data_IF_422163283788
#
_entry.id   IF_422163283788
#
_cell.length_a   1.000
_cell.length_b   1.000
_cell.length_c   1.000
_cell.angle_alpha   90.00
_cell.angle_beta   90.00
_cell.angle_gamma   90.00
#
_symmetry.space_group_name_H-M   'P 1'
#
loop_
_entity.id
_entity.type
_entity.pdbx_description
1 polymer ?
#
# COMPACT_ATOMS: atom_id res chain seq x y z
N UNK A 1 5.95 13.59 -4.92
CA UNK A 1 4.91 14.31 -4.53
C UNK A 1 3.94 12.78 -4.74
N UNK A 2 3.60 11.93 -4.02
CA UNK A 2 3.67 10.58 -4.23
C UNK A 2 2.27 10.04 -3.46
N UNK A 3 2.26 10.48 -2.28
CA UNK A 3 1.28 10.02 -1.55
C UNK A 3 -0.21 10.73 -1.41
N UNK A 4 0.11 12.05 -1.42
CA UNK A 4 -1.16 12.64 -1.86
C UNK A 4 -1.91 12.21 -2.64
N UNK A 5 -1.31 12.47 -4.23
CA UNK A 5 -1.59 12.48 -5.27
C UNK A 5 -2.70 10.74 -5.62
N UNK A 6 -1.92 9.99 -4.97
CA UNK A 6 -2.10 8.27 -4.71
C UNK A 6 -3.64 8.53 -4.07
N UNK A 7 -3.95 8.81 -2.62
CA UNK A 7 -4.84 8.96 -2.68
C UNK A 7 -5.87 9.75 -2.92
N UNK A 8 -6.03 10.89 -3.31
CA UNK A 8 -7.11 11.39 -4.15
C UNK A 8 -7.48 10.72 -5.40
N UNK A 9 -6.62 9.86 -6.05
CA UNK A 9 -6.82 8.81 -7.29
C UNK A 9 -7.83 7.41 -6.46
N UNK A 10 -7.48 7.20 -5.67
CA UNK A 10 -8.50 5.73 -4.80
C UNK A 10 -9.58 6.33 -4.30
N UNK A 11 -9.75 8.10 -3.81
CA UNK A 11 -11.03 8.13 -3.63
C UNK A 11 -11.62 8.34 -4.32
N UNK A 12 -11.41 9.24 -5.18
CA UNK A 12 -12.26 9.23 -6.77
C UNK A 12 -12.82 8.28 -7.34
N UNK A 13 -11.79 7.09 -7.62
CA UNK A 13 -12.25 5.80 -8.30
C UNK A 13 -13.63 5.20 -7.19
N UNK A 14 -13.08 5.36 -5.78
CA UNK A 14 -14.22 4.09 -5.15
C UNK A 14 -15.40 5.13 -5.13
N UNK A 15 -15.20 6.91 -5.50
CA UNK A 15 -16.39 8.10 -5.08
C UNK A 15 -17.40 7.54 -6.30
N UNK A 16 -16.46 7.60 -7.69
CA UNK A 16 -17.26 6.94 -8.61
C UNK A 16 -17.97 5.47 -8.79
N UNK A 17 -17.01 4.43 -8.17
CA UNK A 17 -17.56 3.13 -7.91
C UNK A 17 -19.32 3.43 -7.08
N UNK A 18 -19.34 4.01 -5.90
CA UNK A 18 -20.12 4.16 -4.94
C UNK A 18 -21.18 4.85 -5.88
N UNK A 19 -21.34 5.92 -6.71
CA UNK A 19 -22.34 6.41 -7.58
C UNK A 19 -22.77 5.71 -8.39
N UNK A 20 -22.13 4.94 -9.21
CA UNK A 20 -22.00 4.39 -10.47
C UNK A 20 -22.99 2.82 -10.10
N UNK A 21 -22.51 1.91 -9.29
CA UNK A 21 -22.56 0.80 -9.26
C UNK A 21 -22.97 0.48 -7.27
N UNK A 22 -22.94 1.35 -6.34
CA UNK A 22 -23.67 1.29 -5.46
C UNK A 22 -22.47 0.48 -4.05
N UNK A 23 -23.24 0.52 -2.91
CA UNK A 23 -22.78 0.50 -2.05
C UNK A 23 -21.68 -0.94 -2.31
N UNK A 24 -22.38 -2.43 -2.32
CA UNK A 24 -21.89 -3.80 -2.70
C UNK A 24 -20.60 -3.35 -3.33
N UNK A 25 -20.56 -3.16 -4.49
CA UNK A 25 -19.57 -3.12 -6.23
C UNK A 25 -18.54 -2.27 -5.19
N UNK A 26 -18.39 -0.86 -4.42
CA UNK A 26 -18.02 0.02 -3.96
C UNK A 26 -16.82 -0.88 -2.93
N UNK A 27 -17.32 -1.76 -2.02
CA UNK A 27 -16.75 -2.99 -1.38
C UNK A 27 -15.55 -3.35 -1.80
N UNK A 28 -16.42 -4.03 -3.21
CA UNK A 28 -15.47 -5.05 -3.83
C UNK A 28 -14.19 -4.62 -4.49
N UNK A 29 -14.33 -3.35 -4.58
CA UNK A 29 -13.47 -3.03 -5.53
C UNK A 29 -12.45 -1.99 -4.63
N UNK A 30 -12.68 -1.49 -3.22
CA UNK A 30 -11.97 -1.25 -2.48
C UNK A 30 -11.10 -2.42 -1.41
N UNK A 31 -11.79 -3.63 -1.42
CA UNK A 31 -10.84 -4.81 -1.26
C UNK A 31 -9.91 -4.94 -2.27
N UNK A 32 -10.12 -4.95 -3.53
CA UNK A 32 -9.30 -5.25 -4.41
C UNK A 32 -8.17 -4.13 -4.57
N UNK A 33 -8.62 -3.24 -4.54
CA UNK A 33 -8.02 -1.98 -4.23
C UNK A 33 -6.68 -2.05 -3.42
N UNK A 34 -7.14 -2.58 -2.24
CA UNK A 34 -6.23 -2.63 -0.80
C UNK A 34 -5.31 -3.90 -0.83
N UNK A 35 -5.96 -5.08 -1.79
CA UNK A 35 -5.12 -6.38 -1.75
C UNK A 35 -3.85 -5.85 -2.77
N UNK A 36 -4.14 -5.07 -4.10
CA UNK A 36 -3.14 -4.44 -5.09
C UNK A 36 -2.36 -3.48 -4.57
N UNK A 37 -2.73 -2.71 -3.52
CA UNK A 37 -2.00 -1.87 -2.86
C UNK A 37 -0.61 -2.74 -2.34
N UNK A 38 -1.38 -4.10 -1.36
CA UNK A 38 -0.62 -4.75 -0.36
C UNK A 38 0.35 -5.57 -1.07
N UNK A 39 -0.05 -6.46 -2.45
CA UNK A 39 0.96 -6.82 -3.18
C UNK A 39 1.88 -5.74 -3.36
N UNK A 40 1.59 -4.61 -4.05
CA UNK A 40 2.83 -3.76 -4.53
C UNK A 40 3.18 -3.16 -3.78
N UNK A 41 2.99 -3.08 -2.38
CA UNK A 41 4.10 -2.72 -1.01
C UNK A 41 4.99 -3.69 -0.98
N UNK A 42 4.62 -5.28 -0.84
CA UNK A 42 5.46 -6.33 -0.79
C UNK A 42 6.50 -6.47 -2.06
N UNK A 43 5.82 -6.28 -2.55
CA UNK A 43 6.87 -6.47 -4.20
C UNK A 43 8.08 -5.02 -4.68
N UNK A 44 7.22 -4.09 -3.53
CA UNK A 44 8.52 -2.99 -4.14
C UNK A 44 9.41 -2.61 -2.81
N UNK A 45 9.14 -4.23 -2.20
CA UNK A 45 10.57 -4.67 -0.87
C UNK A 45 10.64 -2.61 0.42
N UNK A 46 8.99 -2.67 0.18
CA UNK A 46 9.00 -1.29 1.62
C UNK A 46 8.79 -1.77 2.63
N UNK A 47 8.17 -3.41 2.47
CA UNK A 47 8.19 -4.25 3.60
C UNK A 47 9.44 -4.51 4.02
N UNK A 48 10.32 -3.80 4.15
CA UNK A 48 12.04 -3.83 4.23
C UNK A 48 12.33 -4.46 5.59
N UNK A 49 12.33 -5.92 5.52
CA UNK A 49 12.97 -6.74 5.93
C UNK A 49 14.48 -6.62 6.16
N UNK A 50 14.64 -5.63 4.97
CA UNK A 50 16.43 -5.47 5.11
C UNK A 50 16.89 -4.51 6.30
N UNK A 51 15.70 -3.53 6.48
CA UNK A 51 15.97 -2.34 7.72
C UNK A 51 15.87 -3.11 9.06
N UNK A 52 15.20 -4.36 9.62
CA UNK A 52 15.43 -4.91 10.57
C UNK A 52 16.70 -5.54 10.96
N UNK A 53 17.06 -6.37 9.82
CA UNK A 53 17.97 -6.90 9.15
C UNK A 53 19.49 -6.00 9.64
N UNK A 54 19.62 -4.96 9.05
CA UNK A 54 20.80 -3.82 9.44
C UNK A 54 20.81 -3.54 10.48
N UNK A 55 19.80 -3.50 11.49
CA UNK A 55 20.08 -2.87 12.47
C UNK A 55 20.27 -4.14 13.70
N UNK A 56 20.58 -5.78 13.23
CA UNK A 56 21.39 -6.63 13.86
C UNK A 56 22.68 -6.71 13.56
N UNK A 57 22.61 -6.16 12.37
CA UNK A 57 24.35 -6.86 11.96
C UNK A 57 25.46 -5.36 12.66
N UNK A 58 24.90 -3.94 12.83
CA UNK A 58 25.85 -3.38 12.84
C UNK A 58 26.16 -3.31 14.66
N UNK A 59 26.20 -4.31 15.72
CA UNK A 59 26.75 -4.54 16.75
C UNK A 59 27.70 -5.65 16.50
N UNK A 60 28.29 -6.09 15.62
CA UNK A 60 29.19 -6.76 15.35
C UNK A 60 30.20 -6.58 14.33
N UNK A 61 30.73 -5.08 14.76
CA UNK A 61 32.25 -4.65 14.35
C UNK A 61 32.86 -4.14 15.38
N UNK A 62 34.21 -5.12 16.21
CA UNK A 62 34.91 -5.16 16.85
C UNK A 62 36.34 -4.89 15.83
N UNK A 63 36.67 -3.72 16.13
CA UNK A 63 38.46 -2.93 15.92
C UNK A 63 38.47 -1.76 16.93
#
# INVERSE_FOLDING_TARGET
>A
MNRTQFGTVVGVVLGLVLVFAGFGPMLVVALFGAAGWAVTKVLAGELDVSSLTSMTQQRRSPR
#
